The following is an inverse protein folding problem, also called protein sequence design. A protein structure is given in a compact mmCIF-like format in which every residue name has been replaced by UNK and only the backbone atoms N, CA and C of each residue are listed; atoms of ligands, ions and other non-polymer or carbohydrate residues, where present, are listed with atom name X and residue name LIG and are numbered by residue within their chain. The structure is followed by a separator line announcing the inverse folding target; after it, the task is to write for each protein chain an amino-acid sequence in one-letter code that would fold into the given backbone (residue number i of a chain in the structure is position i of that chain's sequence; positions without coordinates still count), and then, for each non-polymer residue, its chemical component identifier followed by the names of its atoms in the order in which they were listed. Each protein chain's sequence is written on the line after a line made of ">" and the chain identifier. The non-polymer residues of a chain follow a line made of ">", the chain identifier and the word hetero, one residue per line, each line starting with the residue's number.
data_IF_486977013652
#
_entry.id   IF_486977013652
#
_cell.length_a   1.000
_cell.length_b   1.000
_cell.length_c   1.000
_cell.angle_alpha   90.00
_cell.angle_beta   90.00
_cell.angle_gamma   90.00
#
_symmetry.space_group_name_H-M   'P 1'
#
loop_
_entity.id
_entity.type
_entity.pdbx_description
1 polymer ?
#
# COMPACT_ATOMS: atom_id res chain seq x y z
N UNK A 1 -20.12 16.68 18.29
CA UNK A 1 -18.81 15.62 18.35
C UNK A 1 -18.24 15.40 17.36
N UNK A 2 -17.55 14.78 16.88
CA UNK A 2 -16.48 15.11 16.23
C UNK A 2 -17.00 14.08 14.50
N UNK A 3 -17.79 13.44 14.41
CA UNK A 3 -18.44 13.27 13.24
C UNK A 3 -18.55 11.75 12.69
N UNK A 4 -18.55 11.07 14.42
CA UNK A 4 -18.65 9.53 14.18
C UNK A 4 -19.89 9.53 14.46
N UNK A 5 -20.20 8.07 13.93
CA UNK A 5 -21.63 7.66 14.80
C UNK A 5 -22.03 6.80 15.48
N UNK A 6 -20.80 6.15 15.99
CA UNK A 6 -20.48 5.27 16.95
C UNK A 6 -19.25 5.75 18.44
N UNK A 7 -19.02 5.01 19.09
CA UNK A 7 -17.54 5.57 19.98
C UNK A 7 -17.30 3.77 20.34
N UNK A 8 -16.10 3.32 20.57
CA UNK A 8 -16.31 2.00 21.73
C UNK A 8 -16.36 2.26 22.67
N UNK A 9 -17.36 1.59 23.58
CA UNK A 9 -17.71 1.06 24.83
C UNK A 9 -16.62 0.38 25.87
N UNK A 10 -15.32 -0.01 25.26
CA UNK A 10 -14.42 -0.97 25.78
C UNK A 10 -13.16 -0.40 25.29
N UNK A 11 -12.25 0.84 26.15
CA UNK A 11 -10.55 0.97 25.46
C UNK A 11 -10.34 0.58 26.74
N UNK A 12 -8.62 0.55 26.49
CA UNK A 12 -7.55 0.82 27.31
C UNK A 12 -7.68 2.06 27.33
N UNK A 13 -5.93 2.67 27.01
CA UNK A 13 -5.28 4.03 27.33
C UNK A 13 -5.58 4.27 25.31
N UNK A 14 -5.57 3.44 24.65
CA UNK A 14 -6.30 3.60 23.55
C UNK A 14 -6.85 3.01 22.84
N UNK A 15 -7.68 2.82 21.60
CA UNK A 15 -8.37 2.38 20.66
C UNK A 15 -7.84 1.02 20.40
N UNK A 16 -7.85 0.04 20.18
CA UNK A 16 -7.08 -1.58 20.31
C UNK A 16 -6.42 -1.27 18.57
N UNK A 17 -4.94 -1.61 18.49
CA UNK A 17 -4.48 -1.77 17.55
C UNK A 17 -4.93 -2.69 16.69
N UNK A 18 -5.82 -3.67 16.78
CA UNK A 18 -6.37 -4.54 15.88
C UNK A 18 -6.99 -3.74 14.66
N UNK A 19 -7.72 -2.86 14.78
CA UNK A 19 -7.87 -1.95 14.08
C UNK A 19 -7.13 -1.09 12.88
N UNK A 20 -5.79 -0.85 13.25
CA UNK A 20 -4.59 -1.11 12.59
C UNK A 20 -4.36 -1.70 11.02
N UNK A 21 -4.25 -3.46 12.19
CA UNK A 21 -4.31 -4.63 10.95
C UNK A 21 -5.62 -4.67 10.49
N UNK A 22 -7.06 -4.23 10.69
CA UNK A 22 -8.27 -4.39 9.68
C UNK A 22 -7.68 -3.57 8.48
N UNK A 23 -7.82 -2.28 8.90
CA UNK A 23 -7.26 -1.43 7.65
C UNK A 23 -6.11 -1.08 6.86
N UNK A 24 -4.93 -2.01 7.28
CA UNK A 24 -3.80 -2.28 6.66
C UNK A 24 -4.19 -3.50 5.96
N UNK A 25 -4.47 -4.74 6.12
CA UNK A 25 -5.12 -5.89 5.45
C UNK A 25 -5.88 -5.72 4.47
N UNK A 26 -7.68 -4.33 4.40
CA UNK A 26 -7.67 -4.54 3.24
C UNK A 26 -7.21 -3.63 1.84
N UNK A 27 -5.82 -2.74 2.70
CA UNK A 27 -5.11 -2.02 1.97
C UNK A 27 -4.16 -2.93 0.98
N UNK A 28 -3.07 -3.69 2.25
CA UNK A 28 -2.75 -5.04 1.25
C UNK A 28 -2.86 -5.70 0.61
N UNK A 29 -4.30 -6.28 0.63
CA UNK A 29 -5.28 -7.25 -0.64
C UNK A 29 -5.48 -6.25 -1.66
N UNK A 30 -5.73 -4.95 -1.59
CA UNK A 30 -5.60 -4.33 -2.96
C UNK A 30 -4.62 -4.08 -3.76
N UNK A 31 -3.69 -3.83 -3.18
CA UNK A 31 -1.69 -4.00 -3.34
C UNK A 31 -2.08 -5.25 -4.40
N UNK A 32 -2.07 -6.31 -3.46
CA UNK A 32 -1.97 -7.58 -4.58
C UNK A 32 -2.88 -7.61 -5.70
N UNK A 33 -3.85 -7.21 -5.77
CA UNK A 33 -4.90 -7.14 -6.76
C UNK A 33 -3.97 -6.40 -7.98
N UNK A 34 -3.85 -4.88 -7.74
CA UNK A 34 -3.46 -4.21 -8.48
C UNK A 34 -1.69 -4.50 -8.97
N UNK A 35 -1.02 -5.26 -8.35
CA UNK A 35 0.26 -5.90 -8.63
C UNK A 35 -0.67 -7.08 -9.60
N UNK A 36 -1.16 -7.83 -9.44
CA UNK A 36 -1.77 -8.60 -10.81
C UNK A 36 -1.85 -8.19 -11.85
N UNK A 37 -2.85 -6.87 -12.04
CA UNK A 37 -3.27 -6.46 -13.22
C UNK A 37 -2.03 -5.32 -14.14
N UNK A 38 -1.51 -4.89 -13.29
CA UNK A 38 -0.54 -4.37 -13.97
C UNK A 38 0.81 -5.13 -13.87
N UNK A 39 1.01 -6.33 -13.53
CA UNK A 39 1.84 -7.40 -14.41
C UNK A 39 1.20 -7.90 -15.83
N UNK A 40 -0.19 -8.27 -15.71
CA UNK A 40 -0.57 -8.47 -17.01
C UNK A 40 -0.45 -7.71 -18.09
N UNK A 41 -0.59 -6.21 -17.94
CA UNK A 41 -0.51 -5.68 -18.77
C UNK A 41 0.78 -5.16 -18.97
N UNK A 42 2.05 -5.54 -17.85
CA UNK A 42 3.39 -4.96 -18.78
C UNK A 42 3.26 -6.54 -19.99
N UNK A 43 2.79 -7.63 -19.20
CA UNK A 43 3.25 -8.60 -20.34
C UNK A 43 2.38 -8.56 -21.40
N UNK A 44 1.27 -8.08 -21.68
CA UNK A 44 0.13 -7.48 -23.28
C UNK A 44 1.15 -6.35 -23.93
N UNK A 45 1.27 -5.74 -22.82
CA UNK A 45 2.24 -4.43 -23.33
C UNK A 45 3.64 -5.11 -24.43
N UNK A 46 4.34 -6.52 -23.92
CA UNK A 46 5.31 -7.29 -24.35
C UNK A 46 5.15 -7.88 -26.04
N UNK A 47 3.50 -8.41 -25.55
CA UNK A 47 2.84 -8.80 -26.58
C UNK A 47 2.13 -7.93 -27.74
N UNK A 48 2.36 -6.97 -27.34
CA UNK A 48 1.92 -5.37 -28.43
C UNK A 48 0.47 -5.71 -28.94
N UNK A 49 -0.40 -6.52 -27.54
CA UNK A 49 -1.93 -6.16 -27.93
C UNK A 49 -2.90 -4.58 -27.24
N UNK A 50 -1.89 -4.55 -25.95
CA UNK A 50 -2.00 -3.67 -25.22
C UNK A 50 -0.89 -2.74 -24.45
N UNK A 51 -1.27 -1.19 -24.80
CA UNK A 51 -0.38 0.02 -24.46
C UNK A 51 -0.79 0.85 -23.32
N UNK A 52 -0.15 1.07 -22.72
CA UNK A 52 -0.70 1.83 -21.58
C UNK A 52 -0.92 4.23 -22.42
N UNK A 53 -1.69 4.69 -21.79
CA UNK A 53 -1.85 6.27 -22.36
C UNK A 53 -0.40 6.56 -22.45
N UNK A 54 -0.03 7.53 -23.60
CA UNK A 54 1.60 7.61 -23.41
C UNK A 54 1.30 9.44 -23.86
N UNK A 55 1.46 10.26 -22.67
CA UNK A 55 1.44 11.40 -23.11
C UNK A 55 2.39 12.22 -24.26
N UNK A 56 1.91 13.28 -24.74
CA UNK A 56 2.62 13.87 -25.84
C UNK A 56 3.74 14.27 -25.64
N UNK A 57 4.64 14.37 -24.14
CA UNK A 57 5.71 15.01 -23.94
C UNK A 57 6.33 13.71 -23.08
N UNK A 58 5.68 13.12 -23.14
CA UNK A 58 6.79 12.00 -22.37
C UNK A 58 7.98 10.91 -23.49
N UNK A 59 8.94 10.87 -22.96
CA UNK A 59 9.80 9.97 -23.71
C UNK A 59 10.11 8.86 -23.21
N UNK A 60 10.09 7.97 -23.34
CA UNK A 60 10.41 6.20 -23.33
C UNK A 60 11.29 6.00 -22.97
N UNK A 61 12.18 6.59 -23.51
CA UNK A 61 13.67 6.00 -23.51
C UNK A 61 14.74 7.17 -24.21
N UNK A 62 15.64 7.35 -23.18
CA UNK A 62 16.49 8.52 -23.64
C UNK A 62 17.33 8.40 -24.91
N UNK A 63 17.36 7.21 -25.57
CA UNK A 63 18.12 6.65 -26.33
C UNK A 63 17.03 5.48 -27.72
N UNK A 64 16.33 5.32 -27.12
CA UNK A 64 15.43 4.94 -28.44
C UNK A 64 13.69 5.76 -28.54
N UNK A 65 13.42 6.45 -29.98
CA UNK A 65 12.65 7.18 -29.79
C UNK A 65 11.20 6.40 -30.01
N UNK A 66 10.89 5.44 -30.14
CA UNK A 66 9.93 4.56 -30.34
C UNK A 66 9.74 2.91 -29.67
N UNK A 67 11.01 3.41 -28.67
CA UNK A 67 10.39 2.26 -27.39
C UNK A 67 9.49 2.94 -26.51
N UNK A 68 8.70 2.39 -26.33
CA UNK A 68 7.29 2.67 -25.37
C UNK A 68 7.70 1.60 -24.22
N UNK A 69 7.90 1.76 -22.96
CA UNK A 69 8.02 1.14 -21.88
C UNK A 69 6.52 1.35 -20.77
N UNK A 70 5.98 0.23 -20.38
CA UNK A 70 4.57 0.07 -19.30
C UNK A 70 5.46 0.85 -17.78
N UNK A 71 6.07 1.84 -17.70
CA UNK A 71 6.34 2.71 -16.59
C UNK A 71 5.30 2.90 -15.44
N UNK A 72 4.24 2.69 -15.78
CA UNK A 72 2.76 3.19 -15.16
C UNK A 72 2.74 1.91 -14.50
N UNK A 73 2.34 0.90 -14.81
CA UNK A 73 2.29 -0.37 -14.05
C UNK A 73 3.36 -0.77 -13.62
N UNK A 74 4.48 -0.96 -14.19
CA UNK A 74 5.56 -1.02 -12.89
C UNK A 74 5.96 -0.31 -11.69
N UNK A 75 5.78 0.56 -11.78
CA UNK A 75 5.47 1.79 -10.50
C UNK A 75 4.46 1.22 -9.68
N UNK A 76 2.86 0.91 -9.98
CA UNK A 76 2.34 0.12 -9.59
C UNK A 76 2.56 -0.90 -8.80
N UNK A 77 3.09 -1.78 -9.37
CA UNK A 77 3.73 -2.87 -9.35
C UNK A 77 4.70 -2.57 -7.61
N UNK A 78 5.42 -2.07 -8.23
CA UNK A 78 6.46 -1.48 -7.56
C UNK A 78 5.72 -1.13 -5.95
N UNK A 79 4.69 -0.26 -5.78
CA UNK A 79 4.25 0.23 -4.88
C UNK A 79 3.34 -0.42 -4.36
N UNK A 80 2.87 -1.26 -4.79
CA UNK A 80 1.89 -2.15 -4.14
C UNK A 80 2.42 -3.30 -3.76
N UNK A 81 3.66 -3.72 -4.11
CA UNK A 81 5.03 -4.91 -3.43
C UNK A 81 5.06 -4.02 -2.00
N UNK A 82 5.49 -2.98 -1.86
CA UNK A 82 5.80 -1.91 -0.51
C UNK A 82 4.56 -2.50 0.53
N UNK A 83 3.09 -1.83 -0.32
CA UNK A 83 1.80 -1.73 0.58
C UNK A 83 1.61 -2.94 1.37
N UNK A 84 1.54 -4.53 0.20
CA UNK A 84 1.71 -5.68 1.29
C UNK A 84 2.49 -5.94 2.19
N UNK A 85 3.86 -5.56 1.86
CA UNK A 85 4.86 -5.53 3.12
C UNK A 85 4.73 -5.17 4.43
N UNK A 86 3.75 -3.77 4.14
CA UNK A 86 3.80 -2.89 5.71
C UNK A 86 2.37 -3.59 6.25
N UNK A 87 1.76 -4.89 5.64
CA UNK A 87 0.85 -5.72 6.83
C UNK A 87 1.54 -6.27 7.81
N UNK A 88 2.81 -6.58 7.99
CA UNK A 88 3.42 -7.41 9.05
C UNK A 88 3.55 -6.78 10.40
N UNK A 89 3.70 -5.60 10.38
CA UNK A 89 3.89 -4.33 10.77
C UNK A 89 2.58 -4.20 12.19
N UNK A 90 1.62 -3.43 11.68
CA UNK A 90 0.43 -3.94 12.63
C UNK A 90 0.02 -4.92 13.19
N UNK A 91 0.75 -5.93 13.17
CA UNK A 91 0.19 -8.10 13.08
C UNK A 91 1.27 -7.88 14.25
N UNK A 92 2.59 -7.24 14.33
CA UNK A 92 3.29 -7.45 15.56
C UNK A 92 3.30 -6.54 16.33
N UNK A 93 3.00 -5.22 15.89
CA UNK A 93 2.74 -3.97 17.33
C UNK A 93 0.98 -4.54 17.90
N UNK A 94 0.31 -5.29 17.16
CA UNK A 94 -0.79 -5.29 18.53
C UNK A 94 -0.58 -6.53 18.63
N UNK A 95 0.29 -7.64 18.54
CA UNK A 95 0.46 -9.25 19.20
C UNK A 95 1.29 -8.60 20.51
N UNK A 96 1.85 -7.65 20.56
CA UNK A 96 2.59 -7.38 22.01
C UNK A 96 2.34 -6.53 22.45
N UNK A 97 1.41 -6.19 22.47
CA UNK A 97 0.57 -4.10 23.51
C UNK A 97 0.29 -5.16 24.84
N UNK A 98 0.88 -4.71 25.72
CA UNK A 98 0.78 -5.24 27.69
C UNK A 98 -0.48 -4.62 27.42
N UNK A 99 -1.24 -4.92 28.44
CA UNK A 99 -2.74 -4.37 29.28
C UNK A 99 -3.13 -3.26 28.52
N UNK A 100 -3.09 -2.27 29.29
CA UNK A 100 -4.31 -1.43 28.71
C UNK A 100 -2.95 -0.47 27.78
N UNK A 101 -1.86 -0.10 27.50
CA UNK A 101 -1.15 0.13 26.50
C UNK A 101 0.08 -0.24 26.47
N UNK A 102 1.16 -0.24 25.65
CA UNK A 102 2.62 0.20 25.23
C UNK A 102 2.80 1.14 24.22
N UNK A 103 4.07 1.78 24.59
CA UNK A 103 4.46 2.72 23.68
C UNK A 103 5.28 2.41 22.54
N UNK A 104 5.29 1.31 22.23
CA UNK A 104 6.36 0.28 21.41
C UNK A 104 5.72 0.67 20.05
N UNK A 105 4.30 1.04 20.56
CA UNK A 105 3.11 1.32 19.59
C UNK A 105 3.55 2.18 18.50
N UNK A 106 4.13 3.77 19.16
CA UNK A 106 4.49 5.00 18.27
C UNK A 106 5.13 4.81 17.22
N UNK A 107 6.55 4.85 17.43
CA UNK A 107 7.32 5.18 15.81
C UNK A 107 7.33 4.14 15.41
N UNK A 108 6.89 2.75 15.12
CA UNK A 108 6.48 1.98 14.31
C UNK A 108 5.08 2.35 12.92
N UNK A 109 4.04 3.11 14.16
CA UNK A 109 2.77 4.16 13.42
C UNK A 109 2.96 5.00 12.79
N UNK A 110 3.82 6.17 12.78
CA UNK A 110 4.25 7.39 12.16
C UNK A 110 5.67 6.98 11.12
N UNK A 111 6.96 5.90 10.92
CA UNK A 111 7.44 5.98 11.05
C UNK A 111 8.87 6.66 11.42
N UNK A 112 10.45 6.30 10.86
CA UNK A 112 10.79 6.76 11.99
C UNK A 112 11.50 8.21 11.87
N UNK A 113 10.51 9.42 11.02
CA UNK A 113 10.70 10.61 10.70
C UNK A 113 10.31 11.72 12.00
N UNK A 114 9.60 11.61 12.79
CA UNK A 114 9.09 12.62 14.18
C UNK A 114 10.08 12.04 15.50
#
# INVERSE_FOLDING_TARGET
>A
MAGFKKAYLVTGQTYSRKVDIDSLAALASLGATVHKICTDIRLLANLKEIEEPFEKEQIGSSAMPYKRNPMRSERCCSLARHLMTLLSDPLQTAAVQWLERTLDDSANRYGQGR
#
